data_IF_735571154072
#
_entry.id   IF_735571154072
#
_cell.length_a   1.000
_cell.length_b   1.000
_cell.length_c   1.000
_cell.angle_alpha   90.00
_cell.angle_beta   90.00
_cell.angle_gamma   90.00
#
_symmetry.space_group_name_H-M   'P 1'
#
loop_
_entity.id
_entity.type
_entity.pdbx_description
1 polymer ?
#
# COMPACT_ATOMS: atom_id res chain seq x y z
N UNK A 1 -17.50 -3.66 3.38
CA UNK A 1 -17.25 -3.17 1.82
C UNK A 1 -16.00 -3.91 0.53
N UNK A 2 -16.14 -4.69 -0.15
CA UNK A 2 -15.05 -5.03 -0.46
C UNK A 2 -14.39 -4.20 -1.91
N UNK A 3 -13.00 -4.35 -1.29
CA UNK A 3 -12.31 -2.80 -2.42
C UNK A 3 -11.60 -3.70 -3.57
N UNK A 4 -11.86 -3.15 -4.32
CA UNK A 4 -10.83 -3.69 -5.75
C UNK A 4 -9.51 -3.51 -5.85
N UNK A 5 -8.49 -4.87 -6.02
CA UNK A 5 -6.93 -4.37 -5.93
C UNK A 5 -6.40 -3.69 -7.05
N UNK A 6 -5.47 -3.30 -7.07
CA UNK A 6 -5.16 -2.11 -8.12
C UNK A 6 -3.55 -3.29 -8.65
N UNK A 7 -3.69 -3.10 -10.12
CA UNK A 7 -2.87 -3.65 -11.15
C UNK A 7 -1.60 -2.35 -11.01
N UNK A 8 -0.25 -2.95 -11.55
CA UNK A 8 1.00 -2.15 -11.66
C UNK A 8 0.64 -1.18 -12.89
N UNK A 9 -0.18 -1.69 -14.07
CA UNK A 9 -0.57 -0.55 -15.07
C UNK A 9 -1.37 0.50 -14.42
N UNK A 10 -2.42 0.09 -13.93
CA UNK A 10 -3.08 1.42 -13.16
C UNK A 10 -2.69 2.21 -12.29
N UNK A 11 -1.67 1.71 -11.58
CA UNK A 11 -1.04 2.69 -10.51
C UNK A 11 0.34 3.65 -11.05
N UNK A 12 0.91 2.80 -12.18
CA UNK A 12 1.49 3.41 -13.27
C UNK A 12 1.09 4.84 -14.29
N UNK A 13 0.10 4.69 -14.46
CA UNK A 13 -0.62 5.35 -15.74
C UNK A 13 -1.12 6.42 -14.41
N UNK A 14 -1.53 6.47 -13.36
CA UNK A 14 -1.97 7.00 -12.36
C UNK A 14 -0.99 8.12 -11.80
N UNK A 15 0.17 7.28 -11.68
CA UNK A 15 1.05 8.74 -11.45
C UNK A 15 1.72 9.18 -12.64
N UNK A 16 1.31 8.44 -13.69
CA UNK A 16 1.92 9.33 -14.68
C UNK A 16 1.08 10.55 -15.07
N UNK A 17 -0.34 10.46 -14.66
CA UNK A 17 -0.83 11.79 -15.14
C UNK A 17 -0.96 12.61 -14.09
N UNK A 18 0.25 12.65 -12.95
CA UNK A 18 0.50 13.26 -11.67
C UNK A 18 -0.27 13.12 -10.63
N UNK A 19 -1.29 12.05 -10.39
CA UNK A 19 -1.86 11.92 -9.27
C UNK A 19 -0.89 11.41 -8.20
N UNK A 20 -1.34 11.72 -6.67
CA UNK A 20 -0.72 11.61 -5.85
C UNK A 20 -1.23 10.72 -4.60
N UNK A 21 -1.80 9.16 -4.83
CA UNK A 21 -2.72 8.30 -4.29
C UNK A 21 -1.55 8.01 -3.18
N UNK A 22 -2.68 7.58 -1.71
CA UNK A 22 -1.87 6.90 -0.57
C UNK A 22 -0.75 5.73 -1.00
N UNK A 23 0.02 5.78 -0.52
CA UNK A 23 0.84 4.17 -0.95
C UNK A 23 1.22 4.03 -0.02
N UNK A 24 1.19 3.08 0.73
CA UNK A 24 2.52 2.26 2.15
C UNK A 24 2.68 1.06 1.34
N UNK A 25 4.32 1.03 1.62
CA UNK A 25 5.25 -0.07 1.55
C UNK A 25 4.85 -0.89 2.61
N UNK A 26 5.26 -1.74 2.95
CA UNK A 26 4.64 -2.90 4.21
C UNK A 26 5.91 -3.50 3.95
N UNK A 27 7.22 -3.27 3.68
CA UNK A 27 7.98 -3.99 3.43
C UNK A 27 9.03 -3.78 4.78
N UNK A 28 10.12 -4.42 5.12
CA UNK A 28 11.09 -4.04 5.63
C UNK A 28 11.86 -2.60 5.45
N UNK A 29 12.12 -1.48 6.28
CA UNK A 29 12.58 -0.49 6.01
C UNK A 29 14.16 -0.56 5.30
N UNK A 30 15.01 -1.54 4.94
CA UNK A 30 16.55 -1.74 4.57
C UNK A 30 15.75 -2.43 2.81
N UNK A 31 14.60 -3.15 2.97
CA UNK A 31 13.86 -3.38 1.55
C UNK A 31 13.88 -1.27 0.74
N UNK A 32 12.91 -1.09 1.48
CA UNK A 32 12.72 0.32 0.72
C UNK A 32 13.55 1.13 0.55
N UNK A 33 14.57 1.19 1.88
CA UNK A 33 16.13 1.50 1.11
C UNK A 33 16.44 1.67 -0.07
N UNK A 34 16.71 -0.01 -0.81
CA UNK A 34 17.05 -0.50 -1.86
C UNK A 34 15.85 0.15 -2.99
N UNK A 35 15.10 -0.32 -3.05
CA UNK A 35 14.39 0.71 -4.14
C UNK A 35 12.89 0.61 -3.56
N UNK A 36 12.18 1.32 -3.83
CA UNK A 36 10.59 2.25 -3.74
C UNK A 36 10.32 2.74 -4.80
N UNK A 37 8.70 2.21 -4.74
CA UNK A 37 7.66 3.20 -5.63
C UNK A 37 7.43 4.73 -4.56
N UNK A 38 7.77 5.75 -6.25
CA UNK A 38 7.98 7.18 -5.67
C UNK A 38 6.22 7.62 -4.80
N UNK A 39 6.95 8.17 -4.17
CA UNK A 39 5.59 8.38 -3.04
C UNK A 39 4.97 7.66 -2.24
N UNK A 40 5.72 6.62 -2.23
CA UNK A 40 5.37 5.70 -0.96
C UNK A 40 5.60 5.40 0.03
N UNK A 41 4.99 5.82 1.44
CA UNK A 41 5.71 5.52 2.63
C UNK A 41 6.08 4.35 3.28
N UNK A 42 7.10 4.04 3.60
CA UNK A 42 7.21 2.86 4.78
C UNK A 42 6.69 2.81 5.78
N UNK A 43 5.79 1.82 6.01
CA UNK A 43 5.42 1.36 7.54
C UNK A 43 5.19 -0.02 7.23
N UNK A 44 6.28 -1.00 7.51
CA UNK A 44 6.70 -2.39 8.04
C UNK A 44 5.55 -2.70 8.99
N UNK A 45 5.00 -4.07 7.70
CA UNK A 45 3.66 -4.80 8.12
C UNK A 45 3.26 -5.01 10.00
N UNK A 46 5.07 -4.87 10.39
CA UNK A 46 4.46 -5.54 11.81
C UNK A 46 4.58 -4.07 13.07
N UNK A 47 4.33 -3.18 12.25
CA UNK A 47 4.74 -1.57 13.06
C UNK A 47 2.84 -1.30 13.08
N UNK A 48 2.52 -1.87 11.45
CA UNK A 48 1.33 -0.91 11.73
C UNK A 48 0.04 -0.56 13.02
N UNK A 49 0.34 -2.12 14.02
CA UNK A 49 -0.85 -1.67 14.81
C UNK A 49 -0.27 0.18 15.63
N UNK A 50 1.13 0.56 15.77
CA UNK A 50 1.81 0.98 16.55
C UNK A 50 1.44 2.41 15.76
N UNK A 51 1.28 2.33 14.36
CA UNK A 51 0.86 3.37 13.67
C UNK A 51 -0.39 3.70 12.91
N UNK A 52 -1.76 3.22 13.85
CA UNK A 52 -2.91 3.49 13.18
C UNK A 52 -3.36 4.82 13.77
N UNK A 53 -2.60 5.39 14.34
CA UNK A 53 -3.07 6.86 15.26
C UNK A 53 -2.77 7.75 14.05
N UNK A 54 -1.76 7.54 13.36
CA UNK A 54 -0.71 8.24 12.36
C UNK A 54 -1.95 8.32 10.64
N UNK A 55 -2.49 7.41 10.95
CA UNK A 55 -3.07 7.26 9.43
C UNK A 55 -4.80 7.37 10.03
N UNK A 56 -5.25 7.77 10.99
CA UNK A 56 -6.59 8.14 11.18
C UNK A 56 -6.87 8.59 10.23
N UNK A 57 -6.86 9.54 9.50
CA UNK A 57 -7.59 10.83 8.28
C UNK A 57 -7.21 9.82 7.34
N UNK A 58 -6.91 9.27 7.10
CA UNK A 58 -7.04 8.07 6.13
C UNK A 58 -7.86 6.92 5.92
N UNK A 59 -8.71 6.82 7.10
CA UNK A 59 -9.83 6.00 6.55
C UNK A 59 -10.92 5.57 6.22
N UNK A 60 -11.22 6.63 5.74
CA UNK A 60 -11.91 7.04 5.04
C UNK A 60 -11.29 7.22 3.08
N UNK A 61 -10.52 7.45 2.72
CA UNK A 61 -9.63 7.51 1.46
C UNK A 61 -9.26 6.48 1.38
N UNK A 62 -8.49 6.25 -0.33
CA UNK A 62 -8.29 5.53 -0.77
C UNK A 62 -6.85 4.86 -0.37
N UNK A 63 -6.24 3.96 0.24
CA UNK A 63 -5.21 3.64 0.70
C UNK A 63 -4.85 2.53 0.20
N UNK A 64 -3.47 2.82 -0.47
CA UNK A 64 -2.43 1.48 -1.71
C UNK A 64 -1.52 0.72 -0.80
N UNK A 65 -1.96 -0.53 -0.47
CA UNK A 65 -0.27 -0.97 0.36
C UNK A 65 0.11 -1.80 -0.95
N UNK A 66 1.19 -2.23 -0.33
CA UNK A 66 2.08 -3.32 -1.16
C UNK A 66 3.22 -4.17 -0.15
N UNK A 67 3.74 -4.88 -0.98
CA UNK A 67 4.94 -5.59 -0.34
C UNK A 67 5.60 -6.02 -1.71
N UNK A 68 6.70 -6.87 -1.89
CA UNK A 68 7.32 -7.22 -2.32
C UNK A 68 6.80 -8.31 -3.93
N UNK A 69 5.57 -8.94 -3.27
CA UNK A 69 4.85 -9.79 -4.25
C UNK A 69 3.73 -9.64 -3.76
N UNK A 70 3.24 -9.15 -2.62
CA UNK A 70 1.37 -9.27 -2.32
C UNK A 70 1.35 -9.97 -1.07
N UNK A 71 1.83 -10.77 -0.80
CA UNK A 71 1.40 -11.86 0.68
C UNK A 71 1.32 -10.84 1.91
N UNK A 72 2.42 -10.05 1.72
CA UNK A 72 2.58 -9.21 3.52
C UNK A 72 1.50 -8.04 3.19
N UNK A 73 1.26 -7.33 1.86
CA UNK A 73 0.44 -6.40 1.98
C UNK A 73 -0.88 -6.93 2.01
N UNK A 74 -1.21 -8.17 1.35
CA UNK A 74 -2.74 -9.00 1.64
C UNK A 74 -3.41 -8.84 3.33
N UNK A 75 -2.28 -9.35 3.95
CA UNK A 75 -1.92 -8.96 5.36
C UNK A 75 -2.42 -7.66 5.92
N UNK A 76 -1.83 -6.88 5.29
CA UNK A 76 -2.06 -5.32 5.81
C UNK A 76 -3.32 -4.94 5.28
N UNK A 77 -3.79 -5.02 4.20
CA UNK A 77 -5.30 -4.86 3.60
C UNK A 77 -6.38 -5.41 4.46
N UNK A 78 -6.36 -6.38 5.15
CA UNK A 78 -6.97 -7.19 5.72
C UNK A 78 -6.80 -6.51 7.18
N UNK A 79 -6.07 -6.36 7.79
CA UNK A 79 -5.70 -5.59 9.10
C UNK A 79 -6.47 -4.15 9.20
N UNK A 80 -5.85 -3.70 8.10
CA UNK A 80 -6.36 -1.78 7.92
C UNK A 80 -7.78 -1.93 7.95
N UNK A 81 -8.33 -3.10 6.93
CA UNK A 81 -10.50 -3.21 7.08
C UNK A 81 -10.79 -3.54 8.28
N UNK A 82 -10.28 -3.95 8.52
CA UNK A 82 -10.98 -4.18 10.46
C UNK A 82 -10.63 -3.33 11.65
N UNK A 83 -9.99 -2.53 10.98
CA UNK A 83 -9.66 -1.19 12.07
C UNK A 83 -10.66 0.04 11.62
N UNK A 84 -11.25 -0.17 9.83
CA UNK A 84 -12.45 0.48 9.96
C UNK A 84 -11.40 1.18 8.39
N UNK A 85 -10.83 0.70 7.78
CA UNK A 85 -10.16 1.34 6.32
C UNK A 85 -11.17 1.09 5.45
N UNK A 86 -12.18 1.60 4.31
CA UNK A 86 -13.19 1.92 3.93
C UNK A 86 -12.72 1.39 2.37
N UNK A 87 -11.25 2.18 2.25
CA UNK A 87 -10.92 1.57 0.96
C UNK A 87 -9.48 1.56 0.66
N UNK A 88 -8.67 -0.04 1.02
CA UNK A 88 -7.41 -0.66 1.19
C UNK A 88 -7.55 -1.11 -0.57
N UNK A 89 -6.80 -0.97 -1.06
CA UNK A 89 -6.32 -1.64 -2.35
C UNK A 89 -5.14 -2.25 -2.39
N UNK A 90 -4.68 -3.56 -2.74
CA UNK A 90 -3.91 -4.20 -2.38
C UNK A 90 -2.93 -4.16 -3.66
N UNK A 91 -1.86 -3.63 -4.70
CA UNK A 91 -1.04 -3.45 -5.41
C UNK A 91 -0.88 -4.83 -5.75
N UNK A 92 -1.31 -5.69 -6.98
CA UNK A 92 -1.24 -7.06 -7.15
C UNK A 92 0.26 -7.02 -7.96
N UNK A 93 0.93 -8.48 -7.51
CA UNK A 93 2.35 -8.57 -7.96
C UNK A 93 3.56 -8.02 -7.22
N UNK A 94 2.48 -6.95 -6.03
CA UNK A 94 3.68 -6.03 -5.57
C UNK A 94 4.84 -5.37 -6.37
N UNK A 95 6.04 -4.88 -5.75
CA UNK A 95 7.08 -3.73 -6.46
C UNK A 95 7.65 -5.26 -7.51
N UNK A 96 7.90 -6.26 -7.32
CA UNK A 96 8.39 -7.04 -8.32
C UNK A 96 7.75 -7.28 -9.53
N UNK A 97 6.36 -6.96 -9.64
CA UNK A 97 5.06 -6.61 -10.81
C UNK A 97 5.19 -5.42 -11.39
N UNK A 98 5.63 -4.20 -10.50
CA UNK A 98 5.72 -3.24 -10.93
C UNK A 98 6.45 -2.64 -11.50
N UNK A 99 7.78 -3.25 -10.73
CA UNK A 99 9.26 -3.29 -11.65
C UNK A 99 9.57 -4.38 -12.99
N UNK A 100 8.87 -4.99 -13.09
CA UNK A 100 8.76 -5.89 -14.29
C UNK A 100 8.56 -5.89 -15.24
#
# INVERSE_FOLDING_TARGET
MITTDITAEELKERLNKGETPVIIDVREDWEYQETNIAGAQNIPLGMLPQRLDDLEDLKEQEVIVHCKSGARSASAKAFLQQQGFSNVRNLLGGIMGYQG
#
